data_IF_631022167738
#
_entry.id   IF_631022167738
#
_cell.length_a   1.000
_cell.length_b   1.000
_cell.length_c   1.000
_cell.angle_alpha   90.00
_cell.angle_beta   90.00
_cell.angle_gamma   90.00
#
_symmetry.space_group_name_H-M   'P 1'
#
loop_
_entity.id
_entity.type
_entity.pdbx_description
1 polymer ?
#
# COMPACT_ATOMS: atom_id res chain seq x y z
N UNK A 1 -1.05 -26.86 -22.19
CA UNK A 1 -1.42 -26.22 -21.26
C UNK A 1 -0.90 -24.56 -21.63
N UNK A 2 -1.76 -24.04 -21.29
CA UNK A 2 -1.55 -22.22 -21.62
C UNK A 2 -0.09 -21.83 -20.86
N UNK A 3 1.20 -21.14 -21.21
CA UNK A 3 1.81 -20.65 -20.35
C UNK A 3 1.02 -19.34 -20.04
N UNK A 4 1.84 -18.92 -18.39
CA UNK A 4 1.22 -17.78 -17.61
C UNK A 4 2.69 -17.08 -17.60
N UNK A 5 3.24 -17.57 -17.89
CA UNK A 5 4.46 -16.81 -17.78
C UNK A 5 4.67 -15.39 -18.15
N UNK A 6 5.44 -14.74 -17.01
CA UNK A 6 5.90 -13.05 -17.58
C UNK A 6 6.64 -12.75 -16.96
N UNK A 7 7.78 -11.86 -17.71
CA UNK A 7 8.48 -10.75 -17.07
C UNK A 7 8.13 -9.41 -16.48
N UNK A 8 7.96 -9.16 -15.63
CA UNK A 8 7.84 -7.94 -14.47
C UNK A 8 9.15 -7.67 -14.17
N UNK A 9 9.18 -5.83 -14.25
CA UNK A 9 10.33 -5.45 -13.93
C UNK A 9 11.64 -5.91 -14.09
N UNK A 10 11.75 -7.02 -14.95
CA UNK A 10 12.72 -7.63 -15.13
C UNK A 10 13.27 -9.01 -14.49
N UNK A 11 11.92 -9.29 -13.94
CA UNK A 11 11.80 -10.99 -12.83
C UNK A 11 10.82 -11.63 -13.82
N UNK A 12 11.33 -12.67 -14.31
CA UNK A 12 10.85 -13.71 -15.26
C UNK A 12 9.91 -14.37 -13.56
N UNK A 13 8.44 -14.61 -13.83
CA UNK A 13 7.69 -15.03 -12.79
C UNK A 13 6.25 -16.02 -13.29
N UNK A 14 6.47 -16.65 -12.95
CA UNK A 14 5.50 -17.76 -13.15
C UNK A 14 3.73 -17.90 -13.70
N UNK A 15 3.69 -16.49 -13.00
CA UNK A 15 2.17 -15.69 -13.18
C UNK A 15 2.07 -14.33 -12.86
N UNK A 16 1.33 -13.70 -13.56
CA UNK A 16 1.00 -12.15 -13.51
C UNK A 16 0.05 -11.83 -12.31
N UNK A 17 -0.84 -13.57 -11.81
CA UNK A 17 -1.27 -13.04 -10.68
C UNK A 17 -0.31 -13.03 -9.50
N UNK A 18 -0.38 -11.90 -8.53
CA UNK A 18 0.03 -12.35 -6.93
C UNK A 18 -1.02 -11.34 -6.20
N UNK A 19 -0.47 -11.42 -5.11
CA UNK A 19 -1.24 -11.14 -3.96
C UNK A 19 -0.66 -9.77 -3.38
N UNK A 20 -1.43 -9.26 -3.38
CA UNK A 20 -1.67 -7.16 -2.85
C UNK A 20 -0.87 -7.14 -1.33
N UNK A 21 -0.33 -5.93 -1.01
CA UNK A 21 0.54 -5.72 0.47
C UNK A 21 -0.68 -5.67 1.17
N UNK A 22 -0.88 -6.11 1.83
CA UNK A 22 -1.87 -6.24 3.33
C UNK A 22 -1.63 -7.09 4.55
N UNK A 23 -2.16 -6.39 5.58
CA UNK A 23 -1.62 -7.17 6.78
C UNK A 23 -2.76 -8.39 6.94
N UNK A 24 -1.67 -9.55 7.04
CA UNK A 24 -2.60 -10.76 7.26
C UNK A 24 -2.77 -11.23 8.45
N UNK A 25 -2.06 -10.95 9.31
CA UNK A 25 -2.30 -11.45 10.67
C UNK A 25 -2.99 -10.13 11.83
N UNK A 26 -4.02 -10.66 12.73
CA UNK A 26 -4.88 -9.77 13.21
C UNK A 26 -3.45 -9.34 14.74
N UNK A 27 -2.52 -8.52 14.38
CA UNK A 27 -1.42 -7.92 15.38
C UNK A 27 -0.27 -7.23 15.00
N UNK A 28 -0.48 -6.88 13.31
CA UNK A 28 0.57 -5.82 13.36
C UNK A 28 2.07 -6.41 12.99
N UNK A 29 1.94 -7.52 12.50
CA UNK A 29 3.45 -8.56 12.47
C UNK A 29 4.03 -8.83 13.38
N UNK A 30 3.08 -9.78 14.81
CA UNK A 30 3.78 -9.94 15.63
C UNK A 30 4.96 -11.37 15.68
N UNK A 31 4.62 -12.21 14.64
CA UNK A 31 5.31 -13.34 14.02
C UNK A 31 5.85 -13.13 12.71
N UNK A 32 6.97 -12.47 11.80
CA UNK A 32 6.96 -12.70 10.13
C UNK A 32 7.22 -14.04 9.74
N UNK A 33 7.77 -15.32 11.23
CA UNK A 33 7.52 -16.67 10.25
C UNK A 33 6.32 -17.13 9.96
N UNK A 34 5.26 -16.45 10.97
CA UNK A 34 3.96 -17.07 10.61
C UNK A 34 3.26 -16.41 9.19
N UNK A 35 3.83 -14.94 8.95
CA UNK A 35 3.27 -14.42 7.95
C UNK A 35 3.54 -15.23 6.98
N UNK A 36 5.30 -15.24 6.39
CA UNK A 36 5.66 -16.03 5.77
C UNK A 36 4.90 -17.36 5.36
N UNK A 37 4.75 -18.37 6.54
CA UNK A 37 4.22 -19.58 6.43
C UNK A 37 2.88 -19.30 5.62
N UNK A 38 2.25 -18.01 5.88
CA UNK A 38 0.86 -18.07 5.15
C UNK A 38 0.64 -17.44 3.97
N UNK A 39 2.22 -16.60 3.45
CA UNK A 39 2.65 -15.85 1.80
C UNK A 39 2.92 -17.20 1.09
N UNK A 40 3.46 -18.00 1.84
CA UNK A 40 3.87 -19.50 1.24
C UNK A 40 2.70 -19.96 0.79
N UNK A 41 1.31 -19.92 1.56
CA UNK A 41 0.07 -20.78 1.09
C UNK A 41 -0.06 -20.26 -0.31
N UNK A 42 -0.39 -18.82 -0.34
CA UNK A 42 -0.84 -18.30 -1.38
C UNK A 42 0.47 -18.72 -3.22
N UNK A 43 1.81 -18.99 -2.62
CA UNK A 43 2.77 -19.19 -3.65
C UNK A 43 2.07 -20.89 -4.03
N UNK A 44 1.58 -21.60 -3.19
CA UNK A 44 1.27 -22.84 -3.34
C UNK A 44 0.23 -23.25 -4.21
N UNK A 45 -0.66 -21.88 -4.09
CA UNK A 45 -2.28 -22.07 -4.54
C UNK A 45 -1.67 -21.29 -6.41
N UNK A 46 -0.83 -21.22 -6.47
CA UNK A 46 0.39 -20.72 -7.77
C UNK A 46 0.46 -19.42 -7.90
N UNK A 47 0.54 -18.18 -7.25
CA UNK A 47 1.05 -17.18 -6.99
C UNK A 47 2.46 -16.97 -7.31
N UNK A 48 2.23 -15.80 -8.50
CA UNK A 48 3.69 -15.37 -9.22
C UNK A 48 4.92 -14.06 -8.52
N UNK A 49 3.97 -13.93 -7.29
CA UNK A 49 4.78 -12.64 -6.39
C UNK A 49 3.87 -12.64 -5.21
N UNK A 50 4.30 -12.29 -4.11
CA UNK A 50 3.83 -12.00 -2.90
C UNK A 50 4.14 -10.68 -2.47
N UNK A 51 3.63 -9.64 -2.07
CA UNK A 51 4.01 -8.26 -1.33
C UNK A 51 4.01 -8.67 -0.04
N UNK A 52 5.30 -7.69 1.05
CA UNK A 52 5.49 -7.51 2.17
C UNK A 52 4.04 -6.90 2.78
N UNK A 53 3.69 -6.97 3.66
CA UNK A 53 3.31 -5.51 4.40
C UNK A 53 3.74 -4.41 4.09
N UNK A 54 2.75 -3.46 4.70
CA UNK A 54 3.63 -2.04 4.26
C UNK A 54 4.13 -1.92 5.34
N UNK A 55 5.79 -1.82 5.11
CA UNK A 55 6.67 -1.75 5.89
C UNK A 55 7.14 -0.09 6.79
N UNK A 56 7.26 0.35 7.74
CA UNK A 56 7.40 1.71 7.89
C UNK A 56 9.39 1.67 8.63
N UNK A 57 8.80 3.03 8.88
CA UNK A 57 10.54 3.18 9.61
C UNK A 57 10.79 3.25 10.96
N UNK A 58 10.27 2.65 11.73
CA UNK A 58 10.03 2.77 13.10
C UNK A 58 10.28 0.79 13.19
N UNK A 59 11.40 0.87 14.39
CA UNK A 59 11.78 -0.40 14.55
C UNK A 59 10.64 -1.24 14.78
N UNK A 60 9.75 -1.34 15.99
CA UNK A 60 8.98 -1.88 16.62
C UNK A 60 7.20 -1.89 17.03
N UNK A 61 6.36 -2.49 17.13
CA UNK A 61 5.46 -2.14 17.47
C UNK A 61 4.83 -1.21 19.04
N UNK A 62 4.34 -0.60 19.11
CA UNK A 62 4.37 0.04 20.23
C UNK A 62 3.01 -0.94 20.97
N UNK A 63 3.86 -1.00 21.95
CA UNK A 63 3.28 -2.18 23.03
C UNK A 63 1.90 -1.70 23.55
N UNK A 64 1.24 -0.69 23.67
CA UNK A 64 0.12 0.14 24.24
C UNK A 64 -0.85 0.72 23.23
N UNK A 65 -0.15 0.50 22.02
CA UNK A 65 -1.10 0.82 20.65
C UNK A 65 -1.58 -0.13 19.45
N UNK A 66 -2.78 -1.59 20.39
CA UNK A 66 -2.65 -2.91 19.57
C UNK A 66 -3.19 -2.76 18.36
N UNK A 67 -2.87 -3.35 17.17
CA UNK A 67 -3.77 -2.95 16.36
C UNK A 67 -4.87 -3.06 16.04
N UNK A 68 -5.73 -2.09 15.38
CA UNK A 68 -7.31 -1.86 15.66
C UNK A 68 -7.93 -1.78 14.22
N UNK A 69 -8.80 -2.31 13.92
CA UNK A 69 -9.94 -2.31 12.20
C UNK A 69 -11.65 -1.90 12.62
N UNK A 70 -12.03 -1.52 11.74
CA UNK A 70 -13.45 -1.98 11.68
C UNK A 70 -13.80 -1.75 10.02
N UNK A 71 -14.21 -2.87 10.14
CA UNK A 71 -14.88 -3.55 8.38
C UNK A 71 -16.45 -3.43 8.56
N UNK A 72 -16.80 -2.77 7.47
CA UNK A 72 -18.04 -2.62 7.15
C UNK A 72 -18.01 -2.97 5.69
N UNK A 73 -19.36 -4.29 5.62
CA UNK A 73 -19.28 -4.45 4.52
C UNK A 73 -20.69 -3.54 3.70
N UNK A 74 -20.45 -3.46 2.16
CA UNK A 74 -21.22 -2.66 1.71
C UNK A 74 -21.90 -3.92 0.59
N UNK A 75 -23.10 -3.99 0.29
CA UNK A 75 -23.94 -4.34 -0.86
C UNK A 75 -24.84 -3.66 -1.51
N UNK A 76 -24.95 -3.93 -2.80
CA UNK A 76 -25.92 -3.49 -3.33
C UNK A 76 -26.61 -4.24 -3.33
N UNK A 77 -28.39 -4.34 -3.68
CA UNK A 77 -29.19 -5.03 -4.21
C UNK A 77 -28.86 -5.66 -5.64
N UNK A 78 -29.58 -6.76 -6.18
CA UNK A 78 -29.57 -7.11 -7.79
C UNK A 78 -30.48 -5.67 -8.02
N UNK A 79 -30.21 -5.62 -9.48
CA UNK A 79 -29.55 -5.98 -10.26
C UNK A 79 -28.08 -5.86 -10.17
N UNK A 80 -27.48 -5.21 -9.71
CA UNK A 80 -26.36 -4.73 -9.71
C UNK A 80 -25.36 -5.11 -9.00
N UNK A 81 -25.91 -5.96 -7.80
CA UNK A 81 -25.30 -7.35 -6.90
C UNK A 81 -23.56 -7.02 -6.70
N UNK A 82 -23.15 -5.51 -6.34
CA UNK A 82 -22.09 -5.17 -5.93
C UNK A 82 -21.27 -5.51 -4.42
N UNK A 83 -20.25 -6.00 -4.20
CA UNK A 83 -20.04 -6.05 -2.66
C UNK A 83 -18.98 -5.40 -2.73
N UNK A 84 -18.64 -4.69 -1.46
CA UNK A 84 -17.13 -4.20 -1.35
C UNK A 84 -17.02 -3.70 0.12
N UNK A 85 -16.20 -3.06 0.62
CA UNK A 85 -15.44 -3.38 1.81
C UNK A 85 -14.77 -1.67 2.18
N UNK A 86 -15.91 -1.28 3.73
CA UNK A 86 -15.20 -0.26 4.21
C UNK A 86 -13.89 -0.75 5.41
N UNK A 87 -13.20 0.46 5.46
CA UNK A 87 -12.02 -0.38 6.76
C UNK A 87 -11.47 1.07 6.99
N UNK A 88 -12.28 1.23 8.42
CA UNK A 88 -11.88 2.10 9.37
C UNK A 88 -10.91 1.92 10.44
N UNK A 89 -10.12 2.84 10.57
CA UNK A 89 -8.63 1.98 11.42
C UNK A 89 -7.38 2.82 11.19
N UNK A 90 -6.33 2.99 12.23
CA UNK A 90 -5.40 3.80 12.69
C UNK A 90 -4.26 3.62 12.10
N UNK A 91 -3.69 4.53 11.12
CA UNK A 91 -2.78 4.03 10.46
C UNK A 91 -1.24 3.44 11.53
N UNK A 92 -0.79 4.29 12.33
CA UNK A 92 -0.06 3.92 13.48
C UNK A 92 -0.02 2.51 13.62
N UNK A 93 -1.24 2.12 14.21
CA UNK A 93 -1.19 0.68 15.17
C UNK A 93 -1.29 -0.74 13.90
N UNK A 94 -1.38 -0.44 12.64
CA UNK A 94 -1.25 -1.55 11.07
C UNK A 94 -0.04 -1.71 10.55
N UNK A 95 0.59 -0.53 10.68
CA UNK A 95 1.89 -0.43 9.51
C UNK A 95 2.90 -1.71 10.60
N UNK A 96 3.36 -2.57 9.54
CA UNK A 96 4.58 -3.71 9.61
C UNK A 96 5.46 -2.33 10.06
N UNK A 97 6.45 -2.86 11.08
CA UNK A 97 7.51 -2.17 12.03
C UNK A 97 8.90 -3.09 11.00
N UNK A 98 9.79 -2.43 10.83
CA UNK A 98 10.95 -2.32 10.22
C UNK A 98 11.74 -3.80 10.54
N UNK A 99 12.28 -4.35 12.02
CA UNK A 99 12.71 -5.33 12.37
C UNK A 99 11.72 -6.41 11.93
N UNK A 100 10.55 -7.03 12.13
CA UNK A 100 9.52 -7.75 11.68
C UNK A 100 9.72 -7.74 10.16
N UNK A 101 9.15 -6.80 9.57
CA UNK A 101 9.39 -6.53 8.06
C UNK A 101 10.37 -6.84 7.02
N UNK A 102 11.81 -6.92 8.03
CA UNK A 102 13.32 -7.28 7.20
C UNK A 102 13.15 -8.37 7.90
N UNK A 103 12.84 -8.97 9.01
CA UNK A 103 12.88 -10.70 8.73
C UNK A 103 11.77 -11.41 8.27
N UNK A 104 10.56 -11.29 7.84
CA UNK A 104 9.99 -11.51 6.67
C UNK A 104 10.74 -11.60 5.19
N UNK A 105 11.42 -10.51 5.10
CA UNK A 105 11.41 -10.42 3.78
C UNK A 105 12.94 -11.62 3.54
N UNK A 106 13.74 -11.79 4.48
CA UNK A 106 14.81 -12.51 5.17
C UNK A 106 14.53 -14.22 4.97
N UNK A 107 13.34 -14.05 5.45
CA UNK A 107 12.68 -15.60 5.86
C UNK A 107 11.79 -16.33 4.44
N UNK A 108 11.23 -15.04 3.65
CA UNK A 108 10.68 -15.24 2.44
C UNK A 108 11.84 -15.66 1.25
N UNK A 109 12.64 -14.98 1.30
CA UNK A 109 13.94 -15.22 0.65
C UNK A 109 14.48 -16.46 0.55
N UNK A 110 14.60 -17.75 1.69
CA UNK A 110 14.92 -18.37 1.92
C UNK A 110 13.93 -19.81 1.01
N UNK A 111 12.96 -19.39 1.19
CA UNK A 111 12.14 -20.60 0.49
C UNK A 111 10.81 -20.78 -0.92
N UNK A 112 11.55 -19.00 -1.11
CA UNK A 112 10.71 -19.03 -2.01
C UNK A 112 11.34 -19.34 -3.59
N UNK A 113 10.66 -19.68 -4.38
CA UNK A 113 11.09 -20.52 -5.61
C UNK A 113 11.66 -19.26 -6.37
N UNK A 114 12.52 -19.36 -7.29
CA UNK A 114 13.14 -18.35 -8.08
C UNK A 114 12.16 -17.90 -9.52
N UNK A 115 10.91 -18.46 -9.54
CA UNK A 115 9.74 -17.91 -10.71
C UNK A 115 8.83 -17.10 -9.92
N UNK A 116 8.97 -16.91 -8.44
CA UNK A 116 8.29 -16.13 -7.53
C UNK A 116 9.08 -15.16 -6.74
N UNK A 117 8.29 -13.98 -7.11
CA UNK A 117 9.16 -12.54 -6.11
C UNK A 117 8.51 -12.26 -4.65
N UNK A 118 9.60 -11.91 -4.26
CA UNK A 118 8.91 -11.10 -2.92
C UNK A 118 9.14 -9.35 -3.21
N UNK A 119 8.04 -8.23 -3.19
CA UNK A 119 8.17 -7.22 -3.39
C UNK A 119 8.19 -6.34 -2.34
N UNK A 120 8.89 -5.91 -1.99
CA UNK A 120 8.95 -5.16 -0.31
C UNK A 120 7.84 -3.85 -0.53
N UNK A 121 6.87 -3.72 0.31
CA UNK A 121 5.99 -2.81 -0.17
C UNK A 121 6.53 -1.58 1.24
N UNK A 122 7.07 -0.56 1.22
CA UNK A 122 7.94 0.54 1.71
C UNK A 122 7.36 1.59 2.13
N UNK A 123 6.75 2.11 3.26
CA UNK A 123 6.18 3.49 3.45
C UNK A 123 7.14 4.09 4.66
N UNK A 124 7.69 5.01 4.01
CA UNK A 124 9.06 6.12 4.24
C UNK A 124 8.79 7.48 5.15
N UNK A 125 9.10 8.18 5.37
CA UNK A 125 9.05 9.08 6.56
C UNK A 125 8.52 10.58 5.81
N UNK A 126 7.14 10.87 5.51
CA UNK A 126 6.89 11.56 4.99
C UNK A 126 7.67 12.06 3.89
N UNK A 127 8.18 13.47 3.49
CA UNK A 127 9.36 14.18 2.00
C UNK A 127 10.85 13.55 2.33
N UNK A 128 11.29 13.19 3.30
CA UNK A 128 12.66 12.64 3.44
C UNK A 128 13.15 11.97 2.74
N UNK A 129 13.98 12.16 1.66
CA UNK A 129 14.50 11.41 0.25
C UNK A 129 15.68 10.58 1.14
N UNK A 130 16.42 11.20 1.98
CA UNK A 130 17.41 10.26 2.46
C UNK A 130 16.94 9.38 3.31
N UNK A 131 15.72 9.58 4.19
CA UNK A 131 14.85 8.45 5.24
C UNK A 131 14.41 7.50 4.28
N UNK A 132 13.69 7.87 3.36
CA UNK A 132 13.33 6.79 2.22
C UNK A 132 13.95 6.03 1.46
N UNK A 133 15.45 6.61 0.84
CA UNK A 133 16.67 5.64 0.40
C UNK A 133 16.99 4.41 1.36
N UNK A 134 17.29 4.96 2.62
CA UNK A 134 17.97 4.05 3.68
C UNK A 134 16.95 2.80 3.75
N UNK A 135 15.66 3.31 4.56
CA UNK A 135 14.63 2.47 4.28
C UNK A 135 14.36 1.42 3.05
N UNK A 136 14.25 1.77 1.93
CA UNK A 136 14.50 0.82 1.01
C UNK A 136 15.73 0.09 0.38
N UNK A 137 16.71 0.59 0.91
CA UNK A 137 18.25 -0.17 1.07
C UNK A 137 18.42 -1.50 2.23
N UNK A 138 17.63 -1.20 3.32
CA UNK A 138 17.99 -2.50 4.65
C UNK A 138 16.62 -2.96 3.77
N UNK A 139 15.45 -3.05 3.10
CA UNK A 139 14.66 -4.18 2.26
C UNK A 139 15.48 -4.66 1.25
N UNK A 140 16.64 -4.55 0.41
CA UNK A 140 17.14 -4.76 -0.78
C UNK A 140 18.06 -5.49 -0.21
N UNK A 141 18.84 -4.86 1.05
CA UNK A 141 19.60 -5.69 1.90
C UNK A 141 19.32 -6.95 2.38
N UNK A 142 18.19 -7.51 2.82
CA UNK A 142 17.12 -8.30 3.87
C UNK A 142 16.68 -9.31 2.47
N UNK A 143 16.95 -8.66 0.94
CA UNK A 143 16.51 -9.82 -0.28
C UNK A 143 15.44 -9.56 -1.35
N UNK A 144 14.77 -8.18 -0.76
CA UNK A 144 14.08 -8.00 -1.66
C UNK A 144 13.85 -8.32 -2.97
N UNK A 145 13.09 -9.03 -3.69
CA UNK A 145 13.24 -8.93 -5.20
C UNK A 145 12.86 -7.52 -6.11
N UNK A 146 12.14 -7.06 -5.83
CA UNK A 146 11.53 -5.17 -6.15
C UNK A 146 11.25 -4.73 -4.80
N UNK A 147 11.28 -2.99 -5.08
CA UNK A 147 10.56 -2.57 -3.97
C UNK A 147 9.40 -1.99 -4.64
N UNK A 148 8.45 -1.65 -3.99
CA UNK A 148 7.04 -1.11 -4.13
C UNK A 148 7.26 0.39 -3.19
N UNK A 149 7.40 1.61 -3.69
CA UNK A 149 7.26 2.98 -2.62
C UNK A 149 5.66 2.77 -2.60
N UNK A 150 4.74 2.81 -0.98
CA UNK A 150 3.54 3.37 -1.00
C UNK A 150 3.68 4.58 -0.45
N UNK A 151 3.37 5.57 -1.31
CA UNK A 151 2.84 6.93 -1.05
C UNK A 151 2.09 7.36 -1.26
N UNK A 152 0.53 6.25 -1.16
CA UNK A 152 -0.86 6.18 -1.23
C UNK A 152 -1.46 5.74 -0.47
N UNK A 153 -1.06 5.73 0.89
CA UNK A 153 -2.10 5.11 1.81
C UNK A 153 -3.13 5.78 2.29
N UNK A 154 -4.35 5.96 2.61
CA UNK A 154 -5.61 6.82 2.13
C UNK A 154 -5.46 7.21 4.06
N UNK A 155 -5.05 5.99 4.77
CA UNK A 155 -5.32 6.33 6.42
C UNK A 155 -4.37 7.39 7.06
N UNK A 156 -3.11 7.48 6.70
CA UNK A 156 -1.74 8.23 7.80
C UNK A 156 -2.22 10.17 6.91
N UNK A 157 -3.31 9.77 5.49
CA UNK A 157 -3.46 11.72 5.18
C UNK A 157 -5.05 11.88 5.72
N UNK A 158 -5.50 10.99 6.15
CA UNK A 158 -6.89 11.30 7.14
C UNK A 158 -6.65 11.23 8.98
N UNK A 159 -5.57 11.41 9.21
CA UNK A 159 -4.84 11.62 10.29
C UNK A 159 -5.30 13.16 10.71
N UNK A 160 -5.39 13.54 11.98
CA UNK A 160 -5.88 15.07 12.48
C UNK A 160 -4.73 15.46 12.31
N UNK A 161 -3.71 15.37 12.34
CA UNK A 161 -2.31 15.52 12.19
C UNK A 161 -2.09 16.40 10.77
N UNK A 162 -2.11 15.26 9.62
CA UNK A 162 -2.00 15.37 8.59
C UNK A 162 -3.21 16.59 7.78
N UNK A 163 -4.31 16.31 8.49
CA UNK A 163 -5.27 17.41 8.16
C UNK A 163 -5.22 18.91 8.18
N UNK A 164 -4.29 18.81 9.50
CA UNK A 164 -3.36 20.25 9.98
C UNK A 164 -2.67 20.67 9.91
N UNK A 165 -1.42 19.59 9.45
CA UNK A 165 -0.14 20.47 9.12
C UNK A 165 -0.66 21.24 7.64
N UNK A 166 -1.52 20.35 6.40
CA UNK A 166 -1.69 20.25 5.15
C UNK A 166 -2.50 21.70 4.78
N UNK A 167 -3.46 22.70 6.05
CA UNK A 167 -3.98 23.61 6.07
C UNK A 167 -2.63 24.47 6.67
N UNK A 168 -2.03 24.40 7.41
CA UNK A 168 -0.53 25.10 7.88
C UNK A 168 0.79 25.31 5.86
N UNK A 169 0.52 24.23 5.59
CA UNK A 169 1.67 24.20 4.23
C UNK A 169 2.47 23.00 5.10
N UNK A 170 2.51 22.11 6.11
CA UNK A 170 3.57 21.27 6.61
C UNK A 170 2.66 19.92 6.19
N UNK A 171 4.50 18.91 6.28
CA UNK A 171 3.79 17.63 5.59
C UNK A 171 3.74 16.90 6.77
N UNK A 172 3.18 15.71 7.52
CA UNK A 172 3.99 15.20 8.41
C UNK A 172 4.87 13.92 8.19
N UNK A 173 4.97 13.28 8.93
CA UNK A 173 5.76 12.24 8.74
C UNK A 173 5.03 10.76 8.01
N UNK A 174 3.95 10.67 8.47
CA UNK A 174 3.11 9.58 7.73
C UNK A 174 2.00 10.51 6.66
N UNK A 175 2.87 11.03 5.47
CA UNK A 175 1.79 11.94 4.54
C UNK A 175 1.15 10.77 3.94
N UNK A 176 1.50 9.97 3.45
CA UNK A 176 0.41 8.86 2.86
C UNK A 176 -0.13 9.29 1.43
N UNK A 177 -0.73 9.29 1.22
CA UNK A 177 -1.58 9.88 -0.28
C UNK A 177 -1.02 11.56 -0.36
N UNK A 178 -1.18 12.15 0.59
CA UNK A 178 -0.88 13.61 0.51
C UNK A 178 0.95 13.72 -0.21
N UNK A 179 1.57 12.93 0.15
CA UNK A 179 2.74 13.16 -0.29
C UNK A 179 2.46 12.51 -2.21
N UNK A 180 1.68 11.17 -2.32
CA UNK A 180 1.43 10.57 -3.70
C UNK A 180 0.68 11.82 -4.55
N UNK A 181 0.00 12.67 -3.87
CA UNK A 181 -0.63 13.60 -4.75
C UNK A 181 -0.20 14.80 -5.12
N UNK A 182 1.13 14.83 -4.80
CA UNK A 182 2.12 16.44 -4.47
C UNK A 182 3.37 15.89 -5.57
N UNK A 183 3.39 15.77 -6.89
CA UNK A 183 4.70 15.41 -7.47
C UNK A 183 6.01 16.24 -7.29
N UNK A 184 5.86 17.61 -6.47
CA UNK A 184 6.95 18.75 -5.94
C UNK A 184 7.61 17.70 -4.88
N UNK A 185 6.92 17.14 -4.43
CA UNK A 185 7.70 16.36 -3.00
C UNK A 185 8.02 14.77 -3.56
N UNK A 186 7.03 14.26 -4.17
CA UNK A 186 7.53 12.73 -4.87
C UNK A 186 8.39 12.61 -5.70
N UNK A 187 8.86 13.20 -6.60
CA UNK A 187 9.68 13.38 -7.47
C UNK A 187 11.15 13.01 -7.11
N UNK A 188 11.65 13.72 -6.15
CA UNK A 188 12.63 13.82 -5.65
C UNK A 188 13.44 12.63 -4.59
N UNK A 189 11.73 12.33 -4.23
CA UNK A 189 11.83 11.07 -3.45
C UNK A 189 12.05 9.82 -4.00
N UNK A 190 11.42 9.76 -5.19
CA UNK A 190 11.53 8.89 -5.97
C UNK A 190 13.19 8.14 -6.62
N UNK A 191 13.14 9.12 -7.17
CA UNK A 191 14.94 9.74 -7.77
C UNK A 191 15.91 8.78 -6.68
N UNK A 192 15.43 9.60 -5.38
CA UNK A 192 16.29 9.19 -4.33
C UNK A 192 16.65 7.78 -3.87
N UNK A 193 15.57 7.19 -3.85
CA UNK A 193 15.39 5.93 -3.94
C UNK A 193 15.56 4.99 -5.23
N UNK A 194 15.60 5.65 -6.29
CA UNK A 194 15.79 4.71 -7.50
C UNK A 194 17.73 5.01 -7.78
N UNK A 195 18.29 5.78 -7.05
CA UNK A 195 19.68 5.73 -7.08
C UNK A 195 20.41 5.18 -6.28
N UNK A 196 19.42 4.66 -4.88
CA UNK A 196 19.95 4.01 -3.64
C UNK A 196 20.13 2.81 -3.92
N UNK A 197 18.97 2.14 -4.22
CA UNK A 197 18.59 0.56 -4.43
C UNK A 197 19.30 0.55 -6.14
N UNK A 198 19.81 -1.51 -6.20
CA UNK A 198 20.01 -1.64 -7.69
C UNK A 198 19.22 -2.67 -8.31
N UNK A 199 18.18 -3.11 -7.09
CA UNK A 199 16.79 -3.43 -7.51
C UNK A 199 15.66 -2.68 -8.03
N UNK A 200 14.86 -3.36 -9.02
CA UNK A 200 13.86 -1.99 -9.41
C UNK A 200 12.88 -2.06 -8.74
N UNK A 201 12.38 -0.60 -8.46
CA UNK A 201 11.46 0.61 -7.89
C UNK A 201 10.56 0.83 -8.44
N UNK A 202 9.17 0.75 -8.14
CA UNK A 202 8.01 1.19 -8.96
C UNK A 202 7.17 2.34 -7.60
N UNK A 203 6.30 2.62 -8.03
CA UNK A 203 5.56 3.87 -7.05
C UNK A 203 4.13 3.35 -6.92
N UNK A 204 3.12 2.89 -6.05
CA UNK A 204 2.10 2.65 -5.53
C UNK A 204 1.04 4.13 -5.54
N UNK A 205 0.47 4.38 -6.71
CA UNK A 205 -0.42 5.62 -6.92
C UNK A 205 -1.44 5.76 -6.14
N UNK A 206 -1.77 6.59 -5.27
CA UNK A 206 -3.30 7.10 -4.86
C UNK A 206 -4.30 7.28 -6.06
N UNK A 207 -5.95 6.94 -6.07
CA UNK A 207 -6.58 7.22 -6.41
C UNK A 207 -6.84 8.85 -6.81
N UNK A 208 -6.61 9.45 -5.53
CA UNK A 208 -7.11 10.75 -5.39
C UNK A 208 -5.72 11.66 -6.71
N UNK A 209 -4.78 11.11 -6.76
CA UNK A 209 -4.40 11.69 -8.04
C UNK A 209 -5.18 11.77 -9.10
N UNK A 210 -6.36 12.25 -9.45
CA UNK A 210 -7.26 12.17 -10.12
C UNK A 210 -6.90 12.33 -11.68
N UNK A 211 -7.66 12.06 -12.62
CA UNK A 211 -7.42 12.53 -14.48
C UNK A 211 -7.57 14.32 -14.42
N UNK A 212 -6.65 15.00 -15.32
CA UNK A 212 -5.61 14.19 -16.18
C UNK A 212 -4.15 14.24 -15.38
N UNK A 213 -4.47 15.00 -13.44
CA UNK A 213 -3.13 14.72 -13.01
C UNK A 213 -1.99 13.62 -12.77
N UNK A 214 -2.79 12.45 -13.06
CA UNK A 214 -1.96 11.14 -12.97
C UNK A 214 -1.31 10.70 -14.06
N UNK A 215 -1.58 11.42 -15.14
CA UNK A 215 -0.59 11.38 -16.46
C UNK A 215 0.54 11.96 -15.99
N UNK A 216 0.82 13.25 -15.64
CA UNK A 216 1.44 14.12 -15.49
C UNK A 216 2.31 13.30 -14.46
N UNK A 217 1.86 12.82 -13.43
CA UNK A 217 2.50 12.18 -12.32
C UNK A 217 3.05 10.80 -12.74
N UNK A 218 2.78 10.04 -13.68
CA UNK A 218 3.39 8.91 -14.48
C UNK A 218 4.00 9.12 -14.62
N UNK A 219 4.45 10.14 -15.90
CA UNK A 219 5.34 11.13 -16.76
C UNK A 219 6.45 11.00 -15.82
N UNK A 220 6.53 12.14 -15.08
CA UNK A 220 7.89 12.23 -13.71
C UNK A 220 8.10 10.78 -13.20
N UNK A 221 7.39 10.20 -12.51
CA UNK A 221 8.13 8.99 -11.86
C UNK A 221 8.68 7.95 -12.55
N UNK A 222 8.50 8.05 -14.05
CA UNK A 222 9.08 7.41 -15.03
C UNK A 222 10.64 8.32 -15.69
N UNK A 223 10.54 9.52 -15.78
CA UNK A 223 11.72 10.33 -15.74
C UNK A 223 12.57 10.33 -14.70
N UNK A 224 11.82 10.03 -13.18
CA UNK A 224 13.00 9.87 -12.15
C UNK A 224 13.49 8.29 -12.00
N UNK A 225 13.19 7.32 -13.18
CA UNK A 225 13.78 6.04 -13.04
C UNK A 225 12.82 5.10 -12.49
N UNK A 226 11.72 5.09 -12.43
CA UNK A 226 10.57 4.01 -11.57
C UNK A 226 10.34 3.12 -12.50
N UNK A 227 10.58 1.86 -12.44
CA UNK A 227 10.30 0.69 -13.37
C UNK A 227 8.92 0.50 -13.67
N UNK A 228 8.06 0.91 -12.91
CA UNK A 228 7.12 0.21 -12.64
C UNK A 228 6.17 1.41 -12.05
N UNK A 229 4.29 1.14 -12.15
CA UNK A 229 3.68 1.72 -11.44
C UNK A 229 2.68 0.80 -11.02
N UNK A 230 2.09 0.51 -9.85
CA UNK A 230 0.78 0.11 -9.02
C UNK A 230 -0.21 0.63 -9.06
N UNK A 231 -1.17 0.53 -8.83
CA UNK A 231 -2.44 1.13 -8.97
C UNK A 231 -3.66 0.31 -8.67
N UNK A 232 -4.67 0.57 -8.37
CA UNK A 232 -4.60 1.99 -7.29
C UNK A 232 -4.50 1.45 -5.77
N UNK A 233 -3.97 2.53 -4.97
CA UNK A 233 -4.24 1.84 -3.54
C UNK A 233 -5.63 2.13 -3.16
N UNK A 234 -6.13 2.24 -1.72
CA UNK A 234 -7.47 2.01 -1.74
C UNK A 234 -8.42 3.88 -1.80
N UNK A 235 -9.18 4.06 -2.06
CA UNK A 235 -10.05 5.39 -2.50
C UNK A 235 -10.40 5.78 -1.00
N UNK A 236 -10.02 6.93 -0.42
CA UNK A 236 -10.32 7.92 1.03
C UNK A 236 -12.19 8.39 0.19
N UNK A 237 -12.82 7.57 1.56
CA UNK A 237 -14.10 7.87 1.74
C UNK A 237 -15.00 8.10 3.29
N UNK A 238 -16.17 7.92 3.57
CA UNK A 238 -17.05 7.66 4.47
C UNK A 238 -17.81 6.97 4.46
N UNK A 239 -18.08 5.96 5.48
CA UNK A 239 -19.25 5.17 6.02
C UNK A 239 -20.79 5.87 5.45
N UNK A 240 -21.53 5.27 4.30
CA UNK A 240 -22.84 6.17 4.52
C UNK A 240 -23.67 6.70 5.50
N UNK A 241 -24.16 7.65 5.47
CA UNK A 241 -24.99 8.40 6.29
C UNK A 241 -26.14 7.11 6.87
N UNK A 242 -26.69 6.72 8.33
CA UNK A 242 -27.82 6.72 8.56
C UNK A 242 -28.77 7.67 9.20
N UNK A 243 -29.56 7.74 7.92
CA UNK A 243 -30.51 8.86 7.78
C UNK A 243 -31.93 8.65 9.24
N UNK A 244 -31.64 7.17 9.76
CA UNK A 244 -32.67 7.38 10.61
C UNK A 244 -32.00 7.69 12.41
N UNK A 245 -30.71 8.03 12.28
CA UNK A 245 -29.65 8.27 13.22
C UNK A 245 -28.81 9.70 12.99
N UNK A 246 -29.70 10.35 12.91
CA UNK A 246 -29.29 11.85 12.15
C UNK A 246 -27.68 12.05 10.97
N UNK A 247 -27.66 11.41 10.16
CA UNK A 247 -26.49 10.69 9.83
C UNK A 247 -25.61 10.51 10.42
N UNK A 248 -25.01 9.73 11.74
CA UNK A 248 -24.70 9.15 11.87
C UNK A 248 -23.97 7.73 10.73
N UNK A 249 -22.68 7.66 11.41
CA UNK A 249 -22.42 6.53 10.23
C UNK A 249 -22.59 5.06 10.70
N UNK A 250 -22.53 4.56 10.66
CA UNK A 250 -22.75 2.79 10.57
C UNK A 250 -21.67 2.45 11.10
N UNK A 251 -21.12 2.66 11.90
CA UNK A 251 -19.49 2.37 12.69
C UNK A 251 -20.40 1.74 13.93
N UNK A 252 -20.38 0.18 14.25
CA UNK A 252 -20.69 -0.21 15.41
C UNK A 252 -19.36 0.47 16.61
N UNK A 253 -19.62 0.69 17.54
CA UNK A 253 -19.54 1.30 18.55
C UNK A 253 -18.74 2.53 18.44
N UNK A 254 -18.82 3.23 17.65
CA UNK A 254 -18.23 4.88 16.88
C UNK A 254 -19.31 5.67 16.94
N UNK A 255 -19.32 6.42 17.08
CA UNK A 255 -19.97 8.17 17.28
C UNK A 255 -19.85 8.75 16.19
N UNK A 256 -18.50 8.55 16.12
CA UNK A 256 -18.23 9.51 14.98
C UNK A 256 -18.25 8.55 13.42
N UNK A 257 -17.96 9.55 12.34
CA UNK A 257 -18.19 9.23 11.04
C UNK A 257 -16.36 9.28 10.78
N UNK A 258 -15.65 8.19 10.89
CA UNK A 258 -14.31 8.20 10.65
C UNK A 258 -14.03 8.32 8.84
N UNK A 259 -13.26 8.97 8.43
CA UNK A 259 -12.75 8.80 7.15
C UNK A 259 -11.94 7.18 7.13
N UNK A 260 -12.62 6.38 6.06
CA UNK A 260 -11.85 5.58 5.94
C UNK A 260 -11.70 4.84 4.24
N UNK A 261 -11.13 3.73 4.17
CA UNK A 261 -10.92 2.73 2.87
C UNK A 261 -12.01 2.62 2.48
N UNK A 262 -12.20 2.35 0.91
CA UNK A 262 -12.74 1.71 0.37
C UNK A 262 -11.92 0.81 -1.26
N UNK A 263 -12.68 -0.56 -0.24
CA UNK A 263 -11.74 -1.68 -1.23
C UNK A 263 -12.80 -2.47 -1.97
N UNK A 264 -12.35 -3.65 -2.95
CA UNK A 264 -13.28 -4.39 -3.77
C UNK A 264 -13.84 -3.94 -4.96
N UNK A 265 -14.89 -4.56 -5.55
CA UNK A 265 -15.58 -4.20 -6.40
C UNK A 265 -15.95 -2.75 -7.10
N UNK A 266 -16.32 -2.37 -6.25
CA UNK A 266 -16.89 -0.79 -6.41
C UNK A 266 -15.47 0.21 -7.07
N UNK A 267 -13.72 0.22 -6.23
CA UNK A 267 -13.19 0.68 -6.94
C UNK A 267 -12.16 0.52 -8.53
N UNK A 268 -12.63 -0.83 -8.80
CA UNK A 268 -12.49 -1.27 -10.18
C UNK A 268 -12.64 -0.11 -11.38
N UNK A 269 -13.71 0.59 -11.32
CA UNK A 269 -13.50 2.06 -11.96
C UNK A 269 -12.73 2.86 -12.22
N UNK A 270 -12.37 3.10 -10.79
CA UNK A 270 -10.88 4.26 -10.15
C UNK A 270 -9.51 3.78 -11.06
N UNK A 271 -9.88 2.34 -10.76
CA UNK A 271 -8.67 1.64 -11.25
C UNK A 271 -8.40 1.63 -12.52
N UNK A 272 -9.69 1.38 -13.71
CA UNK A 272 -9.55 1.25 -14.61
C UNK A 272 -9.05 2.34 -15.46
N UNK A 273 -9.78 3.66 -14.97
CA UNK A 273 -9.29 5.34 -15.61
C UNK A 273 -8.42 5.52 -15.12
N UNK A 274 -7.79 5.42 -14.31
CA UNK A 274 -6.23 5.72 -13.87
C UNK A 274 -5.39 4.95 -14.01
N UNK A 275 -5.65 3.72 -14.42
CA UNK A 275 -4.25 2.56 -14.88
C UNK A 275 -4.13 3.06 -16.25
N UNK A 276 -5.80 2.70 -17.29
CA UNK A 276 -5.71 2.70 -18.43
C UNK A 276 -5.84 4.08 -19.09
N UNK A 277 -5.16 4.92 -18.26
CA UNK A 277 -5.35 6.20 -19.29
C UNK A 277 -3.64 6.68 -18.98
N UNK A 278 -2.58 6.26 -18.40
CA UNK A 278 -1.51 5.93 -18.06
C UNK A 278 -0.52 4.68 -19.27
N UNK A 279 -1.07 3.74 -19.57
CA UNK A 279 -0.66 2.82 -20.00
C UNK A 279 -0.96 2.97 -21.75
#
# INVERSE_FOLDING_TARGET
MADLSVVFAGKKLRSPLGIASHAVFNGGLIDPHKEADHLMEYVEMGAGYVYTPFINNEDEHPKEAPPAWKFMNVRSRSPFAMEGLLVATEANRIMCRLNPGLTLIETLREDLPDDVAVIANMIGPGADKEGWADLCKMAEDAGADIIEMNVSCPIPASEAAAVTGYQTGDLCEAAGALLGDSPALLLPVVEAVVKAVQIPVGVKFTPETGFPRVIGLAQGVKDAGAAFISGINAPITVAPPDIYKGGQGKWTGLTSNPICAALGPWDRFLLYRNLGTIS
#
